data_IF_783834850714
#
_entry.id   IF_783834850714
#
_cell.length_a   1.000
_cell.length_b   1.000
_cell.length_c   1.000
_cell.angle_alpha   90.00
_cell.angle_beta   90.00
_cell.angle_gamma   90.00
#
_symmetry.space_group_name_H-M   'P 1'
#
loop_
_entity.id
_entity.type
_entity.pdbx_description
1 polymer ?
#
# COMPACT_ATOMS: atom_id res chain seq x y z
N UNK A 1 4.73 22.47 -8.21
CA UNK A 1 4.18 22.73 -9.19
C UNK A 1 3.39 24.44 -9.08
N UNK A 2 2.96 24.10 -8.08
CA UNK A 2 2.21 25.51 -7.44
C UNK A 2 3.18 26.77 -6.73
N UNK A 3 3.99 25.99 -5.50
CA UNK A 3 4.90 26.75 -4.97
C UNK A 3 6.14 27.55 -5.88
N UNK A 4 6.36 26.69 -7.12
CA UNK A 4 7.36 27.16 -7.94
C UNK A 4 7.17 28.39 -8.39
N UNK A 5 5.78 28.81 -9.14
CA UNK A 5 5.90 29.45 -9.68
C UNK A 5 4.53 31.39 -9.42
N UNK A 6 4.18 31.30 -7.94
CA UNK A 6 3.65 31.93 -7.41
C UNK A 6 2.13 31.96 -7.62
N UNK A 7 1.52 30.87 -8.34
CA UNK A 7 -0.02 31.25 -8.84
C UNK A 7 -0.62 30.35 -7.40
N UNK A 8 -1.66 31.42 -6.68
CA UNK A 8 -2.40 30.51 -5.66
C UNK A 8 -3.34 30.08 -6.00
N UNK A 9 -3.86 28.49 -5.84
CA UNK A 9 -4.99 28.20 -5.55
C UNK A 9 -5.81 28.51 -5.02
N UNK A 10 -7.15 29.06 -5.41
CA UNK A 10 -8.07 29.06 -4.12
C UNK A 10 -8.72 27.67 -3.79
N UNK A 11 -9.42 27.40 -2.44
CA UNK A 11 -10.12 26.23 -1.98
C UNK A 11 -11.45 25.92 -2.64
N UNK A 12 -11.93 26.76 -3.17
CA UNK A 12 -13.17 26.23 -4.29
C UNK A 12 -12.35 25.52 -5.43
N UNK A 13 -11.66 26.39 -5.92
CA UNK A 13 -10.80 25.48 -7.14
C UNK A 13 -9.90 23.92 -7.23
N UNK A 14 -9.56 24.17 -6.06
CA UNK A 14 -8.60 23.16 -5.53
C UNK A 14 -9.46 21.82 -5.59
N UNK A 15 -10.94 21.71 -4.45
CA UNK A 15 -11.76 20.68 -4.00
C UNK A 15 -12.46 20.47 -5.53
N UNK A 16 -13.02 21.61 -6.35
CA UNK A 16 -12.85 21.15 -7.55
C UNK A 16 -11.80 20.20 -8.62
N UNK A 17 -10.74 20.25 -8.68
CA UNK A 17 -9.31 19.73 -9.46
C UNK A 17 -9.62 18.06 -8.25
N UNK A 18 -9.65 18.45 -7.25
CA UNK A 18 -9.81 16.89 -6.39
C UNK A 18 -11.15 16.21 -6.61
N UNK A 19 -12.26 16.23 -6.92
CA UNK A 19 -13.51 16.11 -7.31
C UNK A 19 -13.49 15.79 -8.73
N UNK A 20 -12.83 16.40 -9.47
CA UNK A 20 -12.82 16.05 -11.29
C UNK A 20 -11.80 14.33 -10.86
N UNK A 21 -10.46 14.58 -10.00
CA UNK A 21 -9.80 13.75 -10.70
C UNK A 21 -10.31 12.30 -9.94
N UNK A 22 -10.95 12.48 -8.59
CA UNK A 22 -11.76 11.33 -8.13
C UNK A 22 -12.56 10.56 -9.61
N UNK A 23 -13.45 11.48 -9.93
CA UNK A 23 -14.62 11.42 -10.92
C UNK A 23 -14.05 10.29 -12.20
N UNK A 24 -12.71 10.85 -12.29
CA UNK A 24 -12.11 10.51 -13.38
C UNK A 24 -11.05 9.14 -13.13
N UNK A 25 -10.45 8.94 -11.88
CA UNK A 25 -9.86 7.88 -11.65
C UNK A 25 -11.02 6.23 -11.51
N UNK A 26 -12.58 6.59 -11.06
CA UNK A 26 -13.26 6.15 -10.99
C UNK A 26 -13.79 5.70 -12.31
N UNK A 27 -13.79 6.47 -13.45
CA UNK A 27 -13.58 5.72 -14.55
C UNK A 27 -12.66 4.69 -15.46
N UNK A 28 -11.70 5.40 -15.16
CA UNK A 28 -10.27 4.47 -15.36
C UNK A 28 -10.39 3.13 -14.49
N UNK A 29 -11.27 2.80 -13.31
CA UNK A 29 -10.92 1.93 -12.71
C UNK A 29 -12.00 0.88 -13.18
N UNK A 30 -13.36 1.42 -13.56
CA UNK A 30 -14.52 0.71 -14.46
C UNK A 30 -13.99 0.14 -15.85
N UNK A 31 -13.20 0.91 -16.02
CA UNK A 31 -12.93 0.41 -17.52
C UNK A 31 -11.71 -0.99 -17.40
N UNK A 32 -11.12 -1.25 -16.68
CA UNK A 32 -10.32 -2.40 -16.09
C UNK A 32 -9.15 -1.95 -15.53
N UNK A 33 -8.80 -2.86 -14.60
CA UNK A 33 -7.25 -2.45 -13.97
C UNK A 33 -6.54 -4.25 -14.03
N UNK A 34 -5.47 -3.83 -14.26
CA UNK A 34 -4.50 -5.16 -14.33
C UNK A 34 -3.43 -4.85 -13.08
N UNK A 35 -3.26 -5.91 -12.60
CA UNK A 35 -2.26 -6.11 -10.90
C UNK A 35 -0.70 -5.74 -12.40
N UNK A 36 0.27 -5.41 -11.34
CA UNK A 36 1.96 -5.82 -11.75
C UNK A 36 1.38 -7.66 -12.01
N UNK A 37 2.72 -7.99 -12.95
CA UNK A 37 2.68 -9.14 -12.95
C UNK A 37 3.15 -9.88 -11.64
N UNK A 38 2.70 -11.11 -11.35
CA UNK A 38 2.71 -11.79 -9.75
C UNK A 38 2.03 -11.14 -8.96
N UNK A 39 1.52 -10.09 -8.36
CA UNK A 39 1.14 -9.74 -7.55
C UNK A 39 -0.16 -10.48 -7.07
N UNK A 40 -1.17 -10.71 -7.96
CA UNK A 40 -2.29 -11.84 -7.75
C UNK A 40 -2.28 -13.03 -7.07
N UNK A 41 -1.18 -13.68 -7.62
CA UNK A 41 -0.71 -14.82 -7.76
C UNK A 41 0.18 -14.62 -6.30
N UNK A 42 0.39 -14.05 -5.82
CA UNK A 42 1.65 -13.88 -4.14
C UNK A 42 0.51 -13.51 -3.38
N UNK A 43 -0.45 -12.55 -3.38
CA UNK A 43 -1.43 -12.50 -2.47
C UNK A 43 -2.23 -14.09 -2.08
N UNK A 44 -2.76 -14.30 -3.39
CA UNK A 44 -3.46 -15.66 -2.80
C UNK A 44 -2.46 -17.17 -2.41
N UNK A 45 -1.42 -16.81 -2.86
CA UNK A 45 -0.39 -17.67 -1.48
C UNK A 45 -0.29 -17.51 -0.35
N UNK A 46 -0.06 -16.05 -0.36
CA UNK A 46 0.18 -15.80 0.99
C UNK A 46 -1.36 -15.96 1.95
N UNK A 47 -2.52 -15.51 1.11
CA UNK A 47 -3.73 -16.21 2.03
C UNK A 47 -4.12 -17.74 2.27
N UNK A 48 -3.51 -18.39 1.27
CA UNK A 48 -3.97 -19.61 1.44
C UNK A 48 -3.02 -20.25 2.35
N UNK A 49 -2.06 -19.86 2.52
CA UNK A 49 -0.92 -20.18 3.73
C UNK A 49 -1.06 -19.99 4.77
N UNK A 50 -2.42 -19.26 5.07
CA UNK A 50 -3.23 -18.42 6.30
C UNK A 50 -2.13 -17.50 6.49
N UNK A 51 -1.14 -16.89 5.87
CA UNK A 51 -0.35 -15.79 6.33
C UNK A 51 -0.97 -14.38 6.74
N UNK A 52 -0.91 -13.90 7.75
CA UNK A 52 -1.97 -12.56 7.89
C UNK A 52 -1.72 -11.44 7.30
N UNK A 53 -2.86 -10.76 6.51
CA UNK A 53 -2.55 -10.19 5.13
C UNK A 53 -3.29 -8.79 5.47
N UNK A 54 -2.58 -7.57 5.59
CA UNK A 54 -2.75 -6.03 5.69
C UNK A 54 -2.82 -5.24 4.73
N UNK A 55 -3.57 -4.32 4.43
CA UNK A 55 -3.18 -2.98 3.24
C UNK A 55 -2.54 -1.48 4.07
N UNK A 56 -2.09 -0.85 3.95
CA UNK A 56 -1.54 0.58 4.46
C UNK A 56 -1.32 1.47 3.30
N UNK A 57 -2.42 1.86 2.93
CA UNK A 57 -2.57 2.98 1.61
C UNK A 57 -2.62 4.08 1.84
N UNK A 58 -2.11 5.44 0.85
CA UNK A 58 -2.75 6.33 1.29
C UNK A 58 -3.67 6.81 0.23
N UNK A 59 -4.09 5.91 -0.26
CA UNK A 59 -5.42 5.93 -1.35
C UNK A 59 -6.89 6.24 -0.56
N UNK A 60 -7.99 6.68 -0.62
CA UNK A 60 -9.04 6.49 -0.45
C UNK A 60 -10.03 5.01 -0.13
N UNK A 61 -10.96 4.74 0.79
CA UNK A 61 -11.24 3.70 0.45
C UNK A 61 -12.31 3.13 -0.62
N UNK A 62 -12.93 4.36 -1.12
CA UNK A 62 -13.66 4.55 -2.26
C UNK A 62 -12.96 4.35 -3.77
N UNK A 63 -11.54 3.88 -3.60
CA UNK A 63 -10.09 3.57 -4.72
C UNK A 63 -10.10 2.31 -4.32
N UNK A 64 -9.52 1.93 -3.35
CA UNK A 64 -9.20 0.62 -2.80
C UNK A 64 -10.11 -0.32 -3.47
N UNK A 65 -11.52 -0.07 -2.75
CA UNK A 65 -12.45 -1.72 -2.89
C UNK A 65 -12.46 -2.03 -4.26
N UNK A 66 -13.04 -1.16 -4.92
CA UNK A 66 -13.45 -1.56 -6.52
C UNK A 66 -12.51 -2.62 -7.03
N UNK A 67 -10.79 -1.90 -6.85
CA UNK A 67 -9.41 -2.62 -7.32
C UNK A 67 -9.58 -3.79 -6.86
N UNK A 68 -9.68 -3.93 -5.76
CA UNK A 68 -9.55 -5.55 -5.09
C UNK A 68 -10.83 -6.30 -5.25
N UNK A 69 -12.06 -5.51 -5.79
CA UNK A 69 -13.21 -6.47 -5.66
C UNK A 69 -12.89 -7.14 -7.27
N UNK A 70 -12.31 -6.20 -8.36
CA UNK A 70 -11.95 -6.50 -9.95
C UNK A 70 -11.01 -7.47 -9.95
N UNK A 71 -10.41 -7.29 -9.23
CA UNK A 71 -9.07 -8.49 -8.83
C UNK A 71 -9.52 -9.88 -8.19
N UNK A 72 -10.46 -9.50 -7.42
CA UNK A 72 -10.96 -11.01 -6.99
C UNK A 72 -10.11 -11.36 -5.85
N UNK A 73 -9.52 -10.51 -4.63
CA UNK A 73 -8.85 -10.40 -3.88
C UNK A 73 -8.92 -9.41 -2.27
N UNK A 74 -10.07 -9.26 -2.43
CA UNK A 74 -11.02 -8.60 -1.36
C UNK A 74 -10.98 -8.70 -0.48
N UNK A 75 -10.80 -10.59 -0.40
CA UNK A 75 -11.46 -11.33 0.73
C UNK A 75 -10.07 -12.15 1.59
N UNK A 76 -8.52 -11.52 0.70
CA UNK A 76 -7.36 -12.21 1.25
C UNK A 76 -7.05 -10.88 2.04
N UNK A 77 -7.92 -9.82 2.63
CA UNK A 77 -7.10 -9.26 3.09
C UNK A 77 -7.56 -8.90 4.96
N UNK A 78 -6.83 -8.73 5.95
CA UNK A 78 -7.46 -9.24 7.32
C UNK A 78 -7.86 -7.46 7.53
N UNK A 79 -7.51 -6.66 7.33
CA UNK A 79 -6.95 -5.58 7.67
C UNK A 79 -7.08 -4.78 6.39
N UNK A 80 -7.78 -3.43 6.49
CA UNK A 80 -7.33 -2.40 5.30
C UNK A 80 -7.26 -0.77 5.95
N UNK A 81 -6.25 -0.46 6.26
CA UNK A 81 -5.79 0.75 6.55
C UNK A 81 -5.57 2.06 5.32
N UNK A 82 -6.41 2.99 4.89
CA UNK A 82 -6.68 3.83 4.06
C UNK A 82 -6.76 5.34 4.47
N UNK A 83 -6.13 6.31 3.80
CA UNK A 83 -6.14 7.55 4.22
C UNK A 83 -7.02 8.22 5.22
N UNK A 84 -8.00 7.87 5.12
CA UNK A 84 -9.04 8.01 6.42
C UNK A 84 -9.19 7.53 7.52
N UNK A 85 -7.91 6.69 8.10
CA UNK A 85 -7.86 6.16 8.85
C UNK A 85 -6.65 6.83 10.15
N UNK A 86 -5.90 7.71 9.24
CA UNK A 86 -4.67 8.01 9.70
C UNK A 86 -4.71 9.80 9.23
N UNK A 87 -4.23 10.27 10.29
CA UNK A 87 -3.83 12.13 10.37
C UNK A 87 -2.61 12.43 9.85
N UNK A 88 -1.85 11.54 9.57
CA UNK A 88 -0.39 11.97 9.39
C UNK A 88 -0.38 10.91 8.11
N UNK A 89 0.24 11.82 6.42
CA UNK A 89 0.41 10.56 5.42
C UNK A 89 2.02 9.86 5.86
N UNK A 90 1.97 9.08 5.08
CA UNK A 90 3.71 8.65 4.35
C UNK A 90 4.28 9.61 4.38
N UNK A 91 5.84 10.38 4.54
CA UNK A 91 6.43 8.97 5.24
C UNK A 91 6.39 8.71 6.61
N UNK A 92 5.13 9.54 7.51
CA UNK A 92 4.85 9.64 9.09
C UNK A 92 4.33 7.72 9.09
N UNK A 93 5.02 7.02 9.81
CA UNK A 93 4.92 5.88 10.59
C UNK A 93 3.36 5.24 10.72
N UNK A 94 2.35 5.95 11.38
CA UNK A 94 1.25 6.02 11.88
C UNK A 94 0.27 4.99 10.66
N UNK A 95 0.38 4.94 9.33
CA UNK A 95 -0.47 3.84 8.80
C UNK A 95 -0.05 2.78 9.14
N UNK A 96 1.17 2.27 8.92
CA UNK A 96 1.74 1.24 9.06
C UNK A 96 1.97 0.66 10.57
N UNK A 97 1.75 1.53 11.73
CA UNK A 97 1.75 1.00 12.90
C UNK A 97 0.07 0.88 13.15
N UNK A 98 -0.95 1.71 12.57
CA UNK A 98 -2.38 1.13 12.66
C UNK A 98 -2.76 -0.36 12.09
N UNK A 99 -2.22 -0.24 11.06
CA UNK A 99 -2.01 -2.25 10.21
C UNK A 99 -1.19 -2.56 11.15
N UNK A 100 -0.70 -2.70 11.45
CA UNK A 100 0.01 -4.05 12.39
C UNK A 100 -1.02 -4.07 13.74
N UNK A 101 -1.46 -2.91 14.20
CA UNK A 101 -2.32 -3.22 15.45
C UNK A 101 -3.42 -4.09 15.10
N UNK A 102 -4.14 -3.09 14.27
CA UNK A 102 -5.14 -4.19 13.71
C UNK A 102 -4.98 -5.29 13.19
N UNK A 103 -4.15 -5.43 12.64
CA UNK A 103 -3.93 -7.31 12.05
C UNK A 103 -3.45 -7.93 13.46
N UNK A 104 -2.84 -7.73 13.84
CA UNK A 104 -2.56 -8.00 15.78
C UNK A 104 -3.78 -8.20 16.02
N UNK A 105 -4.81 -7.48 16.23
CA UNK A 105 -5.85 -7.78 17.14
C UNK A 105 -7.12 -9.04 15.95
N UNK A 106 -7.09 -8.70 15.33
CA UNK A 106 -7.70 -9.39 14.35
C UNK A 106 -7.96 -10.79 14.56
N UNK A 107 -6.37 -10.97 14.28
CA UNK A 107 -6.04 -12.78 14.57
C UNK A 107 -5.30 -13.24 15.85
N UNK A 108 -5.81 -12.23 16.96
CA UNK A 108 -5.22 -12.22 18.18
C UNK A 108 -4.05 -12.57 18.51
N UNK A 109 -3.43 -11.85 17.95
CA UNK A 109 -1.59 -12.41 17.60
C UNK A 109 -1.31 -11.32 18.55
N UNK A 110 0.77 -11.75 18.82
CA UNK A 110 1.66 -10.81 19.12
C UNK A 110 2.91 -10.73 18.52
N UNK A 111 2.46 -10.62 17.14
CA UNK A 111 3.62 -10.22 16.36
C UNK A 111 4.43 -8.79 16.67
N UNK A 112 5.75 -9.00 17.15
CA UNK A 112 6.51 -7.68 17.07
C UNK A 112 6.84 -7.35 15.62
N UNK A 113 6.84 -5.74 15.62
CA UNK A 113 7.10 -5.32 14.45
C UNK A 113 8.02 -5.75 13.07
N UNK A 114 9.08 -6.48 13.58
CA UNK A 114 10.32 -6.69 12.86
C UNK A 114 9.94 -8.40 12.03
N UNK A 115 8.89 -9.13 12.33
CA UNK A 115 8.57 -10.28 12.13
C UNK A 115 7.05 -9.91 10.74
N UNK A 116 6.99 -8.82 11.06
CA UNK A 116 6.19 -8.02 9.91
C UNK A 116 7.01 -7.53 8.65
N UNK A 117 6.82 -8.26 7.22
CA UNK A 117 7.46 -7.71 5.95
C UNK A 117 6.35 -6.87 5.24
N UNK A 118 6.82 -5.25 5.30
CA UNK A 118 6.05 -4.42 4.17
C UNK A 118 6.49 -5.07 2.71
N UNK A 119 5.91 -4.45 2.03
CA UNK A 119 6.07 -4.94 0.53
C UNK A 119 5.82 -3.50 -0.33
N UNK A 120 6.48 -2.58 -0.66
CA UNK A 120 6.76 -1.04 -1.47
C UNK A 120 7.47 -0.59 -2.46
N UNK A 121 7.27 0.46 -3.04
CA UNK A 121 7.66 0.85 -4.17
C UNK A 121 7.82 1.97 -4.25
N UNK A 122 7.46 3.09 -3.44
CA UNK A 122 7.97 4.43 -2.83
C UNK A 122 8.84 4.71 -1.90
N UNK A 123 9.67 5.63 -1.73
CA UNK A 123 10.83 6.27 -0.68
C UNK A 123 10.14 6.46 0.15
N UNK A 124 8.87 7.46 0.29
CA UNK A 124 7.86 8.16 1.44
C UNK A 124 7.43 6.56 2.47
N UNK A 125 7.07 5.41 1.90
CA UNK A 125 6.30 4.30 2.04
C UNK A 125 7.31 3.51 2.72
N UNK A 126 8.48 3.22 2.26
CA UNK A 126 9.71 2.66 2.79
C UNK A 126 10.11 3.60 4.18
N UNK A 127 10.25 4.64 4.34
CA UNK A 127 10.18 5.40 5.24
C UNK A 127 9.33 5.40 6.17
N UNK A 128 8.28 5.11 6.15
CA UNK A 128 7.12 4.87 7.18
C UNK A 128 6.99 3.78 7.50
N UNK A 129 7.45 2.56 6.82
CA UNK A 129 7.36 1.18 7.03
C UNK A 129 8.11 0.76 8.09
N UNK A 130 9.40 1.27 8.04
CA UNK A 130 10.46 1.53 8.63
C UNK A 130 10.72 2.26 9.92
N UNK A 131 9.67 3.00 9.77
CA UNK A 131 10.06 3.97 11.06
C UNK A 131 8.32 3.25 12.12
N UNK A 132 7.81 2.23 11.50
CA UNK A 132 6.79 1.75 12.09
C UNK A 132 7.66 0.25 12.92
N UNK A 133 9.06 -0.07 12.41
CA UNK A 133 9.84 -1.27 13.04
C UNK A 133 9.58 -2.32 11.95
N UNK A 134 8.79 -2.45 10.48
CA UNK A 134 8.93 -3.35 9.85
C UNK A 134 10.46 -3.75 9.02
N UNK A 135 10.27 -4.91 8.76
CA UNK A 135 10.91 -5.28 7.69
C UNK A 135 10.75 -5.01 6.29
N UNK A 136 11.05 -4.16 4.94
CA UNK A 136 10.71 -3.81 4.16
C UNK A 136 11.04 -4.65 2.71
N UNK A 137 10.84 -5.16 1.74
CA UNK A 137 10.91 -5.43 0.16
C UNK A 137 10.24 -4.39 -0.56
N UNK A 138 11.34 -3.79 -1.21
CA UNK A 138 10.62 -2.55 -2.21
C UNK A 138 10.78 -3.38 -3.54
N UNK A 139 9.73 -2.84 -4.25
CA UNK A 139 9.79 -3.43 -5.70
C UNK A 139 9.74 -2.21 -6.67
N UNK A 140 10.67 -2.35 -7.48
CA UNK A 140 11.07 -1.21 -8.48
C UNK A 140 9.63 -0.77 -9.64
N UNK A 141 8.58 -0.78 -9.25
CA UNK A 141 7.27 -0.34 -9.95
C UNK A 141 7.41 1.10 -10.36
N UNK A 142 7.26 1.75 -9.18
CA UNK A 142 7.46 3.18 -9.53
C UNK A 142 8.80 4.45 -9.48
N UNK A 143 9.84 3.42 -9.02
CA UNK A 143 11.10 4.20 -8.66
C UNK A 143 12.22 3.20 -9.14
N UNK A 144 13.46 3.64 -9.41
CA UNK A 144 14.82 2.93 -9.75
C UNK A 144 15.05 2.38 -8.21
N UNK A 145 15.83 1.81 -8.65
CA UNK A 145 16.68 0.81 -7.14
C UNK A 145 17.44 1.58 -6.22
N UNK A 146 17.46 2.60 -6.91
CA UNK A 146 19.05 3.67 -6.34
C UNK A 146 17.85 5.03 -4.99
N UNK A 147 16.96 4.72 -5.51
CA UNK A 147 15.89 5.67 -4.66
C UNK A 147 15.21 4.68 -3.93
N UNK A 148 15.20 3.29 -3.76
CA UNK A 148 14.74 2.99 -2.93
C UNK A 148 15.74 1.87 -1.53
N UNK A 149 16.47 2.49 -1.30
CA UNK A 149 18.01 2.61 -0.69
C UNK A 149 17.59 1.95 0.92
N UNK A 150 16.65 2.45 1.28
CA UNK A 150 16.24 1.89 2.32
C UNK A 150 15.76 1.10 2.79
N UNK A 151 15.43 0.34 2.02
CA UNK A 151 14.52 -1.29 2.06
C UNK A 151 15.29 -1.98 2.33
N UNK A 152 15.12 -3.06 2.96
CA UNK A 152 16.18 -4.11 3.59
C UNK A 152 16.43 -5.14 2.52
N UNK A 153 15.71 -5.29 1.39
CA UNK A 153 15.42 -6.50 -0.15
C UNK A 153 14.87 -5.09 -1.22
N UNK A 154 15.22 -5.45 -2.15
CA UNK A 154 15.22 -4.61 -3.33
C UNK A 154 14.93 -5.95 -4.51
N UNK A 155 13.84 -5.60 -4.84
CA UNK A 155 13.24 -6.91 -6.62
C UNK A 155 12.91 -5.87 -7.60
N UNK A 156 13.17 -6.47 -8.95
CA UNK A 156 12.30 -5.87 -9.58
C UNK A 156 10.97 -6.91 -9.80
N UNK A 157 11.03 -7.30 -9.17
CA UNK A 157 9.49 -8.27 -9.83
C UNK A 157 8.77 -9.08 -8.29
N UNK A 158 7.83 -9.01 -8.43
CA UNK A 158 6.93 -10.09 -7.53
C UNK A 158 6.43 -11.55 -7.90
N UNK A 159 6.61 -11.73 -9.47
CA UNK A 159 6.48 -13.18 -9.70
C UNK A 159 7.70 -13.62 -9.48
N UNK A 160 7.59 -14.49 -8.36
CA UNK A 160 9.29 -14.80 -7.19
C UNK A 160 8.82 -16.37 -7.26
N UNK A 161 9.63 -17.45 -7.70
CA UNK A 161 9.73 -18.69 -7.60
C UNK A 161 9.44 -19.31 -6.59
N UNK A 162 8.82 -20.28 -5.73
CA UNK A 162 8.00 -20.76 -4.90
C UNK A 162 8.81 -20.57 -3.66
N UNK A 163 8.00 -19.21 -2.71
CA UNK A 163 8.73 -19.04 -1.24
C UNK A 163 7.42 -20.11 -0.11
N UNK A 164 8.78 -20.27 0.49
CA UNK A 164 8.00 -21.55 1.30
C UNK A 164 8.17 -20.41 2.89
N UNK A 165 6.61 -20.07 2.99
CA UNK A 165 6.88 -19.29 4.63
C UNK A 165 7.05 -20.26 5.47
N UNK A 166 8.28 -20.57 6.03
CA UNK A 166 8.16 -21.64 7.64
C UNK A 166 7.47 -21.10 8.75
N UNK A 167 6.60 -21.50 8.91
CA UNK A 167 5.23 -21.76 10.03
C UNK A 167 5.61 -21.04 11.18
#
# INVERSE_FOLDING_TARGET
>A
AFKGHERGLSAPALVDLIERKAALFQEIIREGVSAYPGVVDLIRRIHDSRTPLAISSGALRSDIAPILETLGIADCFDVIVTAEDVTRSKPDPESYRLAHARLNAFRSLNLPPWQVLAIEDTPAGIASAKGAGLQVLAVTNSYPAEQLSQADVITATLDLPEISFDP
#
